data_IF_701444441883
#
_entry.id   IF_701444441883
#
_cell.length_a   1.000
_cell.length_b   1.000
_cell.length_c   1.000
_cell.angle_alpha   90.00
_cell.angle_beta   90.00
_cell.angle_gamma   90.00
#
_symmetry.space_group_name_H-M   'P 1'
#
loop_
_entity.id
_entity.type
_entity.pdbx_description
1 polymer ?
#
# COMPACT_ATOMS: atom_id res chain seq x y z
N UNK A 1 -16.60 38.10 40.77
CA UNK A 1 -14.77 37.69 39.85
C UNK A 1 -15.00 36.68 39.73
N UNK A 2 -15.03 35.08 38.96
CA UNK A 2 -15.01 35.33 37.85
C UNK A 2 -15.56 33.85 37.31
N UNK A 3 -16.68 34.16 36.53
CA UNK A 3 -17.07 32.82 36.01
C UNK A 3 -16.24 32.77 34.71
N UNK A 4 -15.14 32.02 34.68
CA UNK A 4 -14.06 31.63 33.49
C UNK A 4 -14.46 30.08 32.85
N UNK A 5 -15.75 30.68 32.21
CA UNK A 5 -16.35 29.79 31.00
C UNK A 5 -14.70 29.99 29.70
N UNK A 6 -13.74 29.29 29.74
CA UNK A 6 -13.49 28.91 28.70
C UNK A 6 -14.03 28.37 27.62
N UNK A 7 -14.66 29.59 26.77
CA UNK A 7 -14.56 29.51 25.81
C UNK A 7 -13.56 29.43 24.82
N UNK A 8 -12.80 28.48 24.91
CA UNK A 8 -11.65 27.73 23.90
C UNK A 8 -12.41 27.70 22.56
N UNK A 9 -12.37 28.19 21.22
CA UNK A 9 -12.37 27.72 19.96
C UNK A 9 -11.32 27.00 19.92
N UNK A 10 -11.64 26.02 20.43
CA UNK A 10 -10.95 24.09 20.17
C UNK A 10 -11.68 23.69 18.93
N UNK A 11 -10.72 23.59 17.72
CA UNK A 11 -10.79 23.33 16.47
C UNK A 11 -11.90 21.72 16.44
N UNK A 12 -12.89 21.73 15.92
CA UNK A 12 -13.76 20.39 16.29
C UNK A 12 -13.46 19.68 15.24
N UNK A 13 -12.05 19.57 15.31
CA UNK A 13 -11.62 17.94 14.32
C UNK A 13 -11.34 16.68 15.41
N UNK A 14 -10.91 17.17 16.54
CA UNK A 14 -10.71 16.04 17.51
C UNK A 14 -11.92 14.93 17.79
N UNK A 15 -11.85 13.54 16.89
CA UNK A 15 -12.95 12.84 17.20
C UNK A 15 -12.38 11.95 18.01
N UNK A 16 -13.46 11.88 19.55
CA UNK A 16 -13.54 10.75 20.19
C UNK A 16 -13.39 8.78 19.19
N UNK A 17 -14.16 8.82 18.84
CA UNK A 17 -14.23 7.80 17.09
C UNK A 17 -13.70 8.21 16.25
N UNK A 18 -12.93 7.38 15.82
CA UNK A 18 -12.17 7.72 14.56
C UNK A 18 -13.24 7.91 13.30
N UNK A 19 -13.26 8.82 12.39
CA UNK A 19 -13.85 9.13 10.83
C UNK A 19 -13.75 7.74 10.13
N UNK A 20 -15.41 7.28 9.65
CA UNK A 20 -14.99 6.07 9.02
C UNK A 20 -15.08 5.05 9.80
N UNK A 21 -15.32 4.96 11.25
CA UNK A 21 -15.69 3.94 11.89
C UNK A 21 -16.91 3.56 12.29
N UNK A 22 -17.50 2.07 12.35
CA UNK A 22 -18.86 2.17 12.95
C UNK A 22 -20.05 2.95 13.99
N UNK A 23 -20.87 3.62 13.76
CA UNK A 23 -21.11 4.12 15.08
C UNK A 23 -21.48 3.25 15.52
N UNK A 24 -22.55 1.85 15.23
CA UNK A 24 -23.21 1.07 15.73
C UNK A 24 -22.37 -0.23 15.72
N UNK A 25 -22.48 -1.89 16.19
CA UNK A 25 -22.22 -2.78 15.70
C UNK A 25 -22.49 -3.09 14.49
N UNK A 26 -22.08 -3.64 13.68
CA UNK A 26 -22.51 -3.49 12.55
C UNK A 26 -21.96 -5.23 11.70
N UNK A 27 -23.09 -5.66 11.00
CA UNK A 27 -22.67 -6.87 10.02
C UNK A 27 -21.80 -7.29 9.16
N UNK A 28 -21.14 -6.13 8.74
CA UNK A 28 -20.41 -6.04 7.93
C UNK A 28 -18.61 -6.24 8.43
N UNK A 29 -17.94 -7.41 7.95
CA UNK A 29 -16.76 -7.61 7.80
C UNK A 29 -15.50 -6.38 7.70
N UNK A 30 -15.60 -5.92 6.19
CA UNK A 30 -15.15 -4.58 6.19
C UNK A 30 -15.12 -3.45 6.90
N UNK A 31 -16.00 -3.74 7.66
CA UNK A 31 -15.91 -2.38 8.50
C UNK A 31 -15.92 -2.32 10.26
N UNK A 32 -15.48 -3.83 10.53
CA UNK A 32 -14.83 -4.56 11.46
C UNK A 32 -13.24 -3.95 11.57
N UNK A 33 -13.07 -3.75 12.81
CA UNK A 33 -11.70 -3.14 13.10
C UNK A 33 -10.81 -4.67 13.09
N UNK A 34 -9.58 -4.12 12.56
CA UNK A 34 -8.37 -5.40 12.68
C UNK A 34 -7.17 -4.52 14.05
N UNK A 35 -7.01 -5.36 14.64
CA UNK A 35 -5.90 -5.24 15.51
C UNK A 35 -4.52 -6.00 14.79
N UNK A 36 -3.59 -5.47 14.93
CA UNK A 36 -2.22 -5.68 14.71
C UNK A 36 -1.36 -5.05 15.50
N UNK A 37 -0.27 -5.56 16.29
CA UNK A 37 0.16 -5.68 17.74
C UNK A 37 -0.53 -4.15 18.40
N UNK A 38 -0.27 -3.43 18.54
CA UNK A 38 -0.81 -2.09 19.63
C UNK A 38 -1.42 -0.83 18.39
N UNK A 39 -1.37 -1.84 17.04
CA UNK A 39 -2.48 -0.72 15.96
C UNK A 39 -3.68 -0.87 15.98
N UNK A 40 -4.53 -0.75 16.39
CA UNK A 40 -6.04 -0.83 15.90
C UNK A 40 -6.29 0.39 14.65
N UNK A 41 -6.62 -0.82 13.50
CA UNK A 41 -7.90 0.24 12.37
C UNK A 41 -8.91 -0.26 12.23
N UNK A 42 -9.65 0.72 12.51
CA UNK A 42 -11.37 1.39 12.61
C UNK A 42 -12.24 0.62 11.38
N UNK A 43 -11.39 -0.15 10.46
CA UNK A 43 -11.79 -0.64 9.08
C UNK A 43 -11.57 -0.75 8.60
N UNK A 44 -11.22 -2.41 7.02
CA UNK A 44 -10.31 -3.11 6.65
C UNK A 44 -9.95 -2.18 5.46
N UNK A 45 -9.85 -1.22 4.99
CA UNK A 45 -10.28 -0.24 4.17
C UNK A 45 -8.84 0.27 4.05
N UNK A 46 -7.79 0.40 3.08
CA UNK A 46 -6.51 0.78 3.03
C UNK A 46 -6.22 1.30 1.61
N UNK A 47 -5.74 2.81 1.40
CA UNK A 47 -5.79 3.70 0.98
C UNK A 47 -3.83 3.04 0.03
N UNK A 48 -4.02 2.16 -0.84
CA UNK A 48 -2.36 1.88 -1.06
C UNK A 48 -1.29 2.97 -1.46
N UNK A 49 0.06 2.64 -1.45
CA UNK A 49 1.43 4.08 -1.78
C UNK A 49 1.06 3.63 -3.56
N UNK A 50 0.77 5.37 -3.90
CA UNK A 50 0.71 5.46 -5.23
C UNK A 50 1.78 6.38 -5.08
N UNK A 51 2.55 6.18 -6.17
CA UNK A 51 3.40 7.64 -6.44
C UNK A 51 2.74 9.04 -7.26
N UNK A 52 3.12 9.80 -6.99
CA UNK A 52 2.76 11.15 -7.07
C UNK A 52 3.81 12.14 -8.16
N UNK A 53 4.91 11.41 -7.88
CA UNK A 53 5.40 12.16 -8.74
C UNK A 53 5.84 14.06 -8.63
N UNK A 54 5.49 14.61 -7.41
CA UNK A 54 5.62 16.10 -6.70
C UNK A 54 5.95 16.29 -5.95
N UNK A 55 7.37 15.73 -5.99
CA UNK A 55 8.53 16.54 -4.51
C UNK A 55 8.85 17.22 -5.77
N UNK A 56 9.66 17.79 -4.56
CA UNK A 56 11.32 18.05 -5.29
C UNK A 56 12.66 18.30 -4.53
N UNK A 57 13.20 17.27 -5.08
CA UNK A 57 14.67 16.61 -3.99
C UNK A 57 13.81 16.08 -2.84
N UNK A 58 12.98 14.82 -2.88
CA UNK A 58 12.41 13.79 -2.08
C UNK A 58 11.80 14.56 -1.31
N UNK A 59 11.13 16.21 -1.29
CA UNK A 59 10.63 16.62 0.04
C UNK A 59 9.31 16.32 0.17
N UNK A 60 8.76 16.34 0.85
CA UNK A 60 6.92 16.35 1.13
C UNK A 60 6.42 17.72 0.64
N UNK A 61 5.90 17.67 -0.53
CA UNK A 61 5.24 19.03 -0.85
C UNK A 61 4.12 19.70 0.13
N UNK A 62 4.13 20.58 0.66
CA UNK A 62 2.96 21.23 1.59
C UNK A 62 1.78 21.91 1.23
N UNK A 63 1.58 21.61 -0.02
CA UNK A 63 0.62 22.23 -1.09
C UNK A 63 -0.09 20.98 -1.60
N UNK A 64 0.51 20.77 -2.59
CA UNK A 64 -0.10 19.07 -3.05
C UNK A 64 0.21 17.55 -2.66
N UNK A 65 0.97 17.71 -1.98
CA UNK A 65 0.59 16.35 -0.63
C UNK A 65 -0.26 16.42 0.57
N UNK A 66 -0.36 17.86 0.65
CA UNK A 66 -1.28 17.61 1.54
C UNK A 66 -2.47 17.72 1.23
N UNK A 67 -2.37 18.25 0.37
CA UNK A 67 -4.10 18.69 -0.61
C UNK A 67 -4.56 17.09 -0.85
N UNK A 68 -3.42 16.49 -1.30
CA UNK A 68 -3.60 14.96 -1.58
C UNK A 68 -4.03 13.91 -0.72
N UNK A 69 -2.88 13.91 0.34
CA UNK A 69 -3.42 12.82 1.77
C UNK A 69 -4.14 13.19 2.83
N UNK A 70 -4.63 14.61 2.58
CA UNK A 70 -5.41 15.27 4.02
C UNK A 70 -6.87 15.06 2.98
N UNK A 71 -6.62 14.81 1.86
CA UNK A 71 -8.26 14.45 1.13
C UNK A 71 -8.70 13.42 2.16
N UNK A 72 -8.14 12.07 2.02
CA UNK A 72 -7.91 11.06 2.58
C UNK A 72 -8.17 10.58 4.11
N UNK A 73 -7.34 11.46 4.89
CA UNK A 73 -7.21 11.57 6.06
C UNK A 73 -8.51 12.09 6.84
N UNK A 74 -9.25 12.92 5.97
CA UNK A 74 -10.93 13.13 6.40
C UNK A 74 -12.01 12.72 5.93
N UNK A 75 -11.57 11.40 5.35
CA UNK A 75 -12.69 10.04 4.85
C UNK A 75 -12.48 9.02 5.54
N UNK A 76 -11.91 8.98 6.05
CA UNK A 76 -11.85 7.23 7.15
C UNK A 76 -11.32 6.25 6.49
N UNK A 77 -10.77 5.89 6.15
CA UNK A 77 -9.86 4.59 5.57
C UNK A 77 -9.35 4.13 7.18
N UNK A 78 -9.14 3.12 6.96
CA UNK A 78 -8.34 2.32 8.32
C UNK A 78 -6.87 2.56 8.77
N UNK A 79 -6.40 2.77 7.29
CA UNK A 79 -4.85 2.60 7.03
C UNK A 79 -5.04 3.77 5.75
N UNK A 80 -4.37 4.76 5.81
CA UNK A 80 -3.42 4.98 4.51
C UNK A 80 -1.97 4.59 4.39
N UNK A 81 -1.16 4.91 3.09
CA UNK A 81 0.33 4.82 2.93
C UNK A 81 0.29 5.77 2.35
N UNK A 82 1.60 6.11 2.72
CA UNK A 82 2.61 7.53 2.25
C UNK A 82 2.97 7.14 0.93
N UNK A 83 3.30 7.36 -0.09
CA UNK A 83 3.88 6.84 -1.98
C UNK A 83 5.06 6.29 -1.43
N UNK A 84 5.61 5.29 -2.12
CA UNK A 84 6.92 4.78 -2.06
C UNK A 84 8.02 5.93 -1.88
N UNK A 85 8.68 6.27 -1.15
CA UNK A 85 9.62 7.37 -0.39
C UNK A 85 10.61 6.44 -0.18
N UNK A 86 12.03 7.38 -1.39
CA UNK A 86 13.67 6.58 -1.17
C UNK A 86 14.23 6.68 0.14
N UNK A 87 14.49 5.85 0.42
CA UNK A 87 15.66 5.36 1.38
C UNK A 87 16.88 6.13 1.55
N UNK A 88 17.05 6.70 0.22
CA UNK A 88 18.64 7.31 -0.61
C UNK A 88 18.29 7.78 -1.67
N UNK A 89 18.62 9.64 -1.94
CA UNK A 89 18.65 9.67 -3.32
C UNK A 89 18.26 9.12 -4.76
N UNK A 90 19.39 8.05 -4.76
CA UNK A 90 19.40 7.16 -6.12
C UNK A 90 18.61 6.29 -5.80
N UNK A 91 17.87 5.76 -4.85
CA UNK A 91 16.57 5.14 -4.57
C UNK A 91 15.57 5.30 -5.06
N UNK A 92 14.90 6.42 -5.74
CA UNK A 92 14.04 7.44 -6.39
C UNK A 92 13.62 6.64 -7.61
N UNK A 93 12.24 6.52 -7.83
CA UNK A 93 11.66 6.20 -9.47
C UNK A 93 12.21 7.24 -10.37
N UNK A 94 11.60 8.08 -9.88
CA UNK A 94 11.68 9.74 -10.70
C UNK A 94 12.88 10.46 -10.16
N UNK A 95 12.98 11.90 -10.49
CA UNK A 95 13.82 13.03 -9.70
C UNK A 95 12.59 13.45 -9.12
N UNK A 96 11.26 13.76 -9.05
CA UNK A 96 10.27 14.13 -8.44
C UNK A 96 9.37 13.19 -7.38
N UNK A 97 10.35 12.04 -6.87
CA UNK A 97 9.34 11.01 -6.34
C UNK A 97 10.26 11.89 -4.48
N UNK A 98 8.81 11.27 -3.65
CA UNK A 98 9.47 11.46 -2.13
C UNK A 98 10.26 10.44 -1.82
N UNK A 99 11.19 11.14 -0.63
CA UNK A 99 12.17 10.46 0.12
C UNK A 99 11.97 10.76 1.44
N UNK A 100 12.98 10.20 2.06
CA UNK A 100 13.04 10.05 3.68
C UNK A 100 14.42 9.56 4.08
N UNK A 101 15.82 10.47 3.17
CA UNK A 101 16.73 10.22 3.54
C UNK A 101 17.87 11.25 4.52
N UNK A 102 17.36 12.60 5.23
CA UNK A 102 17.38 13.12 6.09
C UNK A 102 16.64 13.84 6.95
N UNK A 103 16.73 14.06 7.91
CA UNK A 103 15.94 15.29 8.71
C UNK A 103 14.86 16.26 8.27
N UNK A 104 15.33 16.91 7.28
CA UNK A 104 14.32 17.43 6.63
C UNK A 104 13.48 16.87 6.27
N UNK A 105 13.57 15.82 5.66
CA UNK A 105 12.61 14.74 4.42
C UNK A 105 11.72 14.45 5.68
N UNK A 106 11.93 14.16 7.60
CA UNK A 106 11.60 13.47 8.11
C UNK A 106 10.38 14.22 8.56
N UNK A 107 10.72 15.48 9.01
CA UNK A 107 10.17 16.37 9.15
C UNK A 107 9.19 16.69 8.96
N UNK A 108 9.50 17.25 7.28
CA UNK A 108 7.83 17.01 6.23
C UNK A 108 6.78 16.62 6.62
N UNK A 109 6.88 15.51 7.40
CA UNK A 109 5.66 14.37 7.38
C UNK A 109 4.52 14.81 8.51
N UNK A 110 5.38 15.39 9.62
CA UNK A 110 4.39 16.08 11.03
C UNK A 110 3.52 16.36 10.72
N UNK A 111 3.14 17.37 9.73
CA UNK A 111 1.60 18.15 9.29
C UNK A 111 0.24 16.94 9.06
N UNK A 112 1.27 15.83 7.77
CA UNK A 112 -0.12 15.15 7.30
C UNK A 112 -0.72 14.13 8.25
N UNK A 113 0.57 13.36 9.20
CA UNK A 113 0.59 12.26 10.76
C UNK A 113 -0.58 13.06 11.74
N UNK A 114 -0.03 14.10 12.24
CA UNK A 114 -0.65 14.90 13.01
C UNK A 114 -2.75 14.91 12.90
N UNK A 115 -2.88 15.17 10.98
CA UNK A 115 -3.95 15.12 10.89
C UNK A 115 -4.56 13.95 10.75
N UNK A 116 -4.03 12.51 10.38
CA UNK A 116 -4.35 11.25 10.25
C UNK A 116 -4.89 11.19 12.18
N UNK A 117 -4.34 12.09 12.75
CA UNK A 117 -3.84 11.10 14.44
C UNK A 117 -5.00 11.96 14.92
N UNK A 118 -5.73 12.74 14.60
CA UNK A 118 -6.68 14.15 15.25
C UNK A 118 -7.73 13.33 14.47
N UNK A 119 -8.01 13.10 13.40
CA UNK A 119 -8.95 11.82 12.53
C UNK A 119 -9.10 10.76 13.13
N UNK A 120 -8.28 9.94 14.05
CA UNK A 120 -8.06 8.91 14.41
C UNK A 120 -7.95 7.73 13.00
N UNK A 121 -7.90 8.47 11.60
CA UNK A 121 -6.74 7.72 10.70
C UNK A 121 -5.28 7.39 10.91
N UNK A 122 -5.56 5.90 10.65
CA UNK A 122 -3.75 5.12 10.82
C UNK A 122 -3.24 5.64 9.34
N UNK A 123 -1.43 6.19 9.56
CA UNK A 123 -1.28 6.48 8.38
C UNK A 123 0.27 5.34 8.55
N UNK A 124 0.80 4.79 7.57
CA UNK A 124 1.98 4.07 6.67
C UNK A 124 2.53 5.19 5.90
N UNK A 125 3.70 4.53 6.05
CA UNK A 125 4.48 4.88 4.63
C UNK A 125 5.53 3.83 4.45
N UNK A 126 5.72 3.17 2.36
CA UNK A 126 6.11 2.47 2.01
C UNK A 126 7.80 2.93 1.77
N UNK A 127 8.63 2.68 2.23
CA UNK A 127 9.94 2.60 2.25
C UNK A 127 10.42 1.60 0.82
N UNK A 128 11.20 2.79 0.12
CA UNK A 128 11.61 2.18 -1.59
C UNK A 128 12.75 2.14 -1.73
N UNK A 129 13.41 1.12 -2.61
CA UNK A 129 14.62 1.61 -3.38
C UNK A 129 14.50 1.36 -4.85
N UNK A 130 14.00 2.23 -5.77
CA UNK A 130 13.47 1.65 -7.06
C UNK A 130 15.13 0.99 -8.19
N UNK A 131 15.84 0.90 -7.82
CA UNK A 131 17.20 0.08 -7.90
C UNK A 131 17.00 -0.14 -9.36
N UNK A 132 17.51 -1.32 -10.28
CA UNK A 132 17.46 -0.86 -11.62
C UNK A 132 16.48 -0.20 -12.55
N UNK A 133 15.48 0.10 -12.00
CA UNK A 133 14.00 1.34 -12.81
C UNK A 133 14.07 2.56 -11.84
N UNK A 134 14.95 2.98 -11.05
CA UNK A 134 15.40 4.62 -10.90
C UNK A 134 16.30 4.93 -11.78
N UNK A 135 15.84 6.49 -11.98
CA UNK A 135 16.28 8.09 -12.62
C UNK A 135 15.46 7.54 -14.22
N UNK A 136 14.02 7.76 -13.96
CA UNK A 136 13.11 6.83 -14.83
C UNK A 136 12.19 8.60 -15.07
N UNK A 137 11.73 8.98 -16.43
CA UNK A 137 10.73 10.18 -16.56
C UNK A 137 9.27 9.89 -15.75
N UNK A 138 8.98 10.54 -15.10
CA UNK A 138 7.59 10.73 -14.33
C UNK A 138 6.26 10.00 -15.90
N UNK A 139 5.63 9.74 -15.28
CA UNK A 139 4.35 9.40 -16.64
C UNK A 139 4.32 9.98 -16.69
N UNK A 140 3.72 11.42 -16.15
CA UNK A 140 3.00 12.44 -16.47
C UNK A 140 3.90 13.59 -17.52
N UNK A 141 5.34 13.21 -17.72
CA UNK A 141 6.11 14.36 -18.51
C UNK A 141 5.59 13.91 -20.01
N UNK A 142 5.25 15.33 -20.16
CA UNK A 142 4.76 14.87 -21.93
C UNK A 142 6.04 14.72 -22.88
N UNK A 143 5.71 14.69 -24.41
CA UNK A 143 6.61 14.07 -25.08
C UNK A 143 7.69 12.87 -24.71
N UNK A 144 7.66 12.17 -23.86
CA UNK A 144 8.03 10.95 -23.17
C UNK A 144 7.52 10.09 -23.35
N UNK A 145 7.74 8.62 -23.70
CA UNK A 145 7.80 7.13 -23.67
C UNK A 145 7.18 7.33 -21.86
N UNK A 146 6.73 7.87 -21.07
CA UNK A 146 6.33 8.10 -20.12
C UNK A 146 6.39 7.13 -18.98
N UNK A 147 7.19 6.92 -17.80
CA UNK A 147 7.60 5.93 -17.04
C UNK A 147 8.75 4.40 -17.85
N UNK A 148 8.68 4.31 -19.05
CA UNK A 148 9.55 3.37 -19.62
C UNK A 148 10.90 3.97 -20.61
N UNK A 149 11.23 4.80 -19.86
CA UNK A 149 12.74 5.27 -20.41
C UNK A 149 13.17 6.30 -19.45
N UNK A 150 14.80 5.96 -19.48
CA UNK A 150 15.71 6.47 -18.23
C UNK A 150 15.80 8.12 -18.55
N UNK A 151 15.74 8.86 -17.14
CA UNK A 151 16.08 9.86 -17.63
C UNK A 151 17.88 10.22 -17.90
N UNK A 152 17.89 11.18 -19.07
CA UNK A 152 19.49 11.35 -19.59
C UNK A 152 20.00 12.27 -18.16
N UNK A 153 21.66 12.49 -18.55
CA UNK A 153 21.95 13.80 -17.02
C UNK A 153 21.53 14.94 -17.80
N UNK A 154 21.47 15.39 -18.84
CA UNK A 154 20.54 16.91 -19.31
C UNK A 154 20.26 17.54 -17.92
N UNK A 155 18.63 16.41 -18.03
CA UNK A 155 17.49 16.11 -17.01
C UNK A 155 17.57 16.05 -15.64
N UNK A 156 18.57 15.50 -15.04
CA UNK A 156 19.03 15.35 -13.70
C UNK A 156 19.26 13.66 -13.50
N UNK A 157 19.10 13.00 -14.58
CA UNK A 157 19.25 11.71 -13.94
C UNK A 157 20.59 10.97 -13.97
N UNK A 158 20.71 9.89 -13.12
CA UNK A 158 21.53 9.62 -12.11
C UNK A 158 21.70 7.83 -12.84
N UNK A 159 22.72 7.06 -12.51
CA UNK A 159 23.14 6.04 -12.62
C UNK A 159 22.04 4.82 -12.02
N UNK A 160 21.40 4.05 -11.89
CA UNK A 160 20.95 3.26 -10.63
C UNK A 160 21.40 2.27 -10.55
N UNK A 161 21.31 1.55 -9.22
CA UNK A 161 21.86 0.35 -8.84
C UNK A 161 20.80 -1.00 -8.71
N UNK A 162 21.49 -1.94 -9.11
CA UNK A 162 20.44 -3.08 -9.08
C UNK A 162 21.73 -4.83 -8.80
N UNK A 163 21.13 -5.72 -8.14
CA UNK A 163 22.06 -6.92 -8.08
C UNK A 163 22.78 -7.25 -9.29
N UNK A 164 22.78 -6.90 -10.72
CA UNK A 164 23.29 -7.55 -11.74
C UNK A 164 23.34 -6.00 -12.47
N UNK A 165 23.85 -5.90 -13.81
CA UNK A 165 24.31 -4.97 -14.58
C UNK A 165 23.25 -5.45 -16.17
N UNK A 166 22.06 -5.66 -15.52
CA UNK A 166 21.16 -5.93 -16.09
C UNK A 166 19.85 -4.52 -16.73
N UNK A 167 19.79 -3.48 -17.65
CA UNK A 167 18.66 -2.50 -17.57
C UNK A 167 17.43 -3.33 -17.08
N UNK A 168 16.33 -2.90 -17.08
CA UNK A 168 14.75 -2.86 -17.14
C UNK A 168 14.50 -3.67 -18.73
N UNK A 169 15.07 -2.56 -19.41
CA UNK A 169 14.56 -3.02 -20.75
C UNK A 169 15.73 -1.74 -21.39
N UNK A 170 15.79 -1.67 -22.79
CA UNK A 170 16.66 -1.27 -23.97
C UNK A 170 16.67 0.29 -23.67
N UNK A 171 15.52 1.00 -23.01
CA UNK A 171 15.59 1.88 -22.83
C UNK A 171 15.80 2.77 -21.22
N UNK A 172 16.04 1.84 -20.47
CA UNK A 172 16.45 1.80 -18.93
C UNK A 172 17.87 2.07 -19.35
N UNK A 173 18.46 2.91 -17.84
CA UNK A 173 19.85 2.96 -17.73
C UNK A 173 20.02 1.83 -17.17
N UNK A 174 21.49 1.50 -17.89
CA UNK A 174 22.18 -0.06 -17.16
C UNK A 174 22.73 0.56 -15.92
N UNK A 175 22.23 -0.70 -14.86
CA UNK A 175 22.09 0.02 -13.53
C UNK A 175 24.05 -0.73 -13.08
N UNK A 176 24.33 -0.11 -11.93
CA UNK A 176 25.42 -0.45 -11.57
C UNK A 176 25.38 -2.01 -10.81
N UNK A 177 26.18 -2.74 -11.11
CA UNK A 177 25.98 -4.07 -10.27
C UNK A 177 26.58 -3.57 -8.75
N UNK A 178 25.80 -3.37 -7.31
CA UNK A 178 26.37 -3.70 -6.34
C UNK A 178 27.50 -4.16 -5.73
N UNK A 179 28.25 -3.76 -4.90
CA UNK A 179 29.25 -3.99 -4.24
C UNK A 179 28.59 -4.69 -2.55
N UNK A 180 28.99 -5.93 -2.17
CA UNK A 180 28.59 -6.03 -1.15
C UNK A 180 28.54 -4.66 0.02
N UNK A 181 29.55 -3.93 0.25
CA UNK A 181 29.22 -2.36 0.91
C UNK A 181 27.97 -1.49 0.52
N UNK A 182 27.93 -0.95 -0.87
CA UNK A 182 26.93 -0.82 -1.17
C UNK A 182 25.25 -1.32 -1.07
N UNK A 183 25.44 -2.75 -0.40
CA UNK A 183 24.18 -3.44 -0.68
C UNK A 183 24.45 -2.92 1.13
N UNK A 184 25.58 -3.16 2.24
CA UNK A 184 25.10 -3.02 3.32
C UNK A 184 24.96 -1.36 3.43
N UNK A 185 24.86 -0.24 2.52
CA UNK A 185 24.63 1.08 3.24
C UNK A 185 23.12 1.02 2.81
N UNK A 186 22.70 0.59 1.72
CA UNK A 186 21.27 0.13 1.16
C UNK A 186 20.88 0.02 2.86
N UNK A 187 20.71 -1.46 2.94
CA UNK A 187 20.74 -1.90 4.26
C UNK A 187 20.45 -1.24 5.29
N UNK A 188 21.29 -0.35 5.54
CA UNK A 188 21.62 0.63 7.05
C UNK A 188 20.73 1.99 6.68
N UNK A 189 20.30 2.59 5.34
CA UNK A 189 19.72 3.26 4.76
C UNK A 189 17.85 3.16 5.49
N UNK A 190 17.65 1.55 5.04
CA UNK A 190 16.20 1.17 4.97
C UNK A 190 15.94 1.36 7.07
N UNK A 191 16.86 1.01 7.53
CA UNK A 191 17.16 0.97 8.84
C UNK A 191 17.13 2.37 9.39
N UNK A 192 17.95 2.91 8.79
CA UNK A 192 17.68 4.67 9.15
C UNK A 192 16.19 5.66 8.99
N UNK A 193 15.65 5.05 7.71
CA UNK A 193 14.17 5.55 7.47
C UNK A 193 13.53 5.30 8.38
N UNK A 194 13.32 3.80 8.77
CA UNK A 194 12.21 3.11 9.49
C UNK A 194 12.51 4.24 11.05
N UNK A 195 13.44 4.49 11.62
CA UNK A 195 13.82 5.20 12.72
C UNK A 195 13.21 6.45 12.62
N UNK A 196 13.55 7.02 11.79
CA UNK A 196 12.66 8.52 10.64
C UNK A 196 11.59 8.46 11.02
N UNK A 197 10.65 7.55 10.23
CA UNK A 197 9.42 7.22 10.48
C UNK A 197 8.56 7.17 12.01
N UNK A 198 9.44 6.38 12.66
CA UNK A 198 9.14 6.25 13.99
C UNK A 198 9.17 7.95 14.77
N UNK A 199 10.31 8.16 14.51
CA UNK A 199 10.21 9.59 14.91
C UNK A 199 9.38 10.72 15.41
N UNK A 200 8.63 10.54 14.32
CA UNK A 200 7.35 11.36 13.76
C UNK A 200 6.05 10.79 13.53
N UNK A 201 5.92 9.48 13.86
CA UNK A 201 4.93 8.80 14.51
C UNK A 201 4.07 8.16 13.32
N UNK A 202 4.79 7.94 12.39
CA UNK A 202 4.21 6.91 11.63
C UNK A 202 3.57 5.40 12.72
N UNK A 203 2.47 5.12 12.06
CA UNK A 203 1.85 3.90 12.94
C UNK A 203 2.05 2.36 11.98
N UNK A 204 2.31 2.67 11.07
CA UNK A 204 3.11 1.49 9.87
C UNK A 204 3.88 1.82 9.23
N UNK A 205 5.18 0.59 9.22
CA UNK A 205 5.84 0.82 7.88
C UNK A 205 5.42 -0.54 7.18
N UNK A 206 5.73 -0.36 5.73
CA UNK A 206 6.15 -1.06 4.52
C UNK A 206 6.92 -1.19 3.94
N UNK A 207 7.87 -2.64 3.88
CA UNK A 207 9.32 -2.31 2.76
C UNK A 207 8.81 -2.76 1.33
N UNK A 208 9.07 -1.86 0.38
CA UNK A 208 8.79 -2.47 -1.08
C UNK A 208 9.45 -3.44 -1.40
N UNK A 209 8.65 -5.00 -1.76
CA UNK A 209 9.51 -5.70 -1.99
C UNK A 209 9.13 -6.12 -3.39
N UNK A 210 8.82 -5.46 -4.25
CA UNK A 210 7.77 -5.92 -5.16
C UNK A 210 8.15 -4.80 -6.31
N UNK A 211 7.55 -5.18 -7.95
CA UNK A 211 7.09 -4.24 -8.63
C UNK A 211 8.54 -4.24 -9.50
N UNK A 212 9.44 -4.71 -9.64
CA UNK A 212 10.63 -4.63 -9.77
C UNK A 212 12.03 -3.83 -9.65
N UNK A 213 11.63 -3.51 -8.33
CA UNK A 213 12.46 -2.60 -7.49
C UNK A 213 13.68 -3.17 -6.77
N UNK A 214 14.02 -2.05 -6.16
CA UNK A 214 15.87 -2.66 -5.78
C UNK A 214 15.21 -3.89 -4.98
N UNK A 215 14.39 -4.08 -4.37
CA UNK A 215 14.38 -6.03 -3.11
C UNK A 215 13.85 -7.04 -4.20
N UNK A 216 13.03 -6.42 -5.12
CA UNK A 216 12.43 -7.61 -5.91
C UNK A 216 13.40 -8.20 -7.29
N UNK A 217 14.21 -6.85 -7.06
CA UNK A 217 15.16 -7.65 -8.50
C UNK A 217 16.07 -8.40 -7.77
N UNK A 218 16.39 -8.25 -5.90
CA UNK A 218 17.45 -9.04 -5.76
C UNK A 218 16.84 -10.56 -5.76
N UNK A 219 15.65 -10.66 -5.42
CA UNK A 219 14.56 -11.81 -4.93
C UNK A 219 14.62 -12.63 -6.97
N UNK A 220 14.51 -12.11 -7.58
CA UNK A 220 14.00 -12.75 -9.12
C UNK A 220 15.21 -13.12 -9.73
N UNK A 221 15.50 -14.11 -10.15
CA UNK A 221 16.58 -14.94 -10.86
C UNK A 221 16.54 -14.25 -12.55
N UNK A 222 15.29 -13.74 -13.00
CA UNK A 222 15.55 -13.07 -14.18
C UNK A 222 16.23 -11.20 -14.13
N UNK A 223 17.13 -10.91 -13.14
CA UNK A 223 17.29 -9.81 -12.81
C UNK A 223 18.65 -9.66 -11.54
N UNK A 224 18.93 -11.09 -10.93
CA UNK A 224 19.74 -11.36 -9.67
C UNK A 224 20.71 -12.11 -10.53
N UNK A 225 22.03 -12.09 -11.50
CA UNK A 225 22.75 -12.98 -12.02
C UNK A 225 24.07 -12.92 -11.36
N UNK A 226 23.76 -12.43 -9.97
CA UNK A 226 25.02 -12.71 -9.29
C UNK A 226 25.62 -13.86 -8.82
N UNK A 227 26.72 -14.20 -8.18
CA UNK A 227 27.65 -15.33 -8.04
C UNK A 227 27.80 -15.31 -6.27
N UNK A 228 28.08 -14.31 -5.79
CA UNK A 228 27.91 -13.92 -4.37
C UNK A 228 26.86 -14.62 -3.61
N UNK A 229 27.40 -14.31 -1.99
CA UNK A 229 25.88 -15.04 -1.21
C UNK A 229 24.65 -14.18 -1.58
N UNK A 230 24.47 -13.34 -2.69
CA UNK A 230 23.42 -12.80 -2.85
C UNK A 230 22.64 -13.02 -3.84
N UNK A 231 23.01 -13.96 -4.70
CA UNK A 231 22.69 -14.75 -5.94
C UNK A 231 22.88 -16.26 -6.15
N UNK A 232 22.04 -16.79 -7.23
CA UNK A 232 21.82 -18.13 -7.75
C UNK A 232 20.80 -18.98 -6.41
N UNK A 233 20.77 -19.34 -5.23
CA UNK A 233 19.94 -19.84 -4.76
C UNK A 233 19.10 -18.90 -4.07
N UNK A 234 18.07 -19.97 -3.63
CA UNK A 234 16.76 -18.99 -3.25
C UNK A 234 17.21 -18.41 -1.91
N UNK A 235 17.78 -18.81 -0.99
CA UNK A 235 18.12 -18.38 -0.06
C UNK A 235 19.28 -17.55 0.11
N UNK A 236 20.12 -17.39 -0.81
CA UNK A 236 21.00 -16.08 -1.14
C UNK A 236 20.00 -14.80 -2.22
N UNK A 237 19.53 -15.02 -2.98
CA UNK A 237 18.57 -14.06 -3.31
C UNK A 237 17.28 -13.82 -2.87
N UNK A 238 17.16 -14.33 -1.61
CA UNK A 238 16.19 -13.40 -0.26
C UNK A 238 17.30 -12.91 1.14
N UNK A 239 18.19 -12.88 1.04
CA UNK A 239 19.49 -12.98 1.76
C UNK A 239 19.10 -11.38 2.07
N UNK A 240 19.12 -10.32 0.95
CA UNK A 240 19.25 -9.08 0.87
C UNK A 240 18.39 -8.15 1.65
N UNK A 241 16.25 -8.94 1.78
CA UNK A 241 14.92 -8.71 2.04
C UNK A 241 15.12 -8.81 3.80
N UNK A 242 16.16 -10.07 3.96
CA UNK A 242 16.33 -10.65 5.73
C UNK A 242 17.07 -9.62 6.23
N UNK A 243 18.19 -8.95 5.65
CA UNK A 243 19.27 -8.27 6.09
C UNK A 243 18.36 -6.55 5.99
N UNK A 244 17.89 -6.19 5.20
CA UNK A 244 16.81 -5.12 5.49
C UNK A 244 15.75 -5.02 6.42
N UNK A 245 15.39 -6.40 6.59
CA UNK A 245 14.65 -6.83 7.65
C UNK A 245 14.78 -6.70 9.11
N UNK A 246 16.34 -6.68 9.40
CA UNK A 246 16.83 -7.10 10.31
C UNK A 246 17.77 -5.36 10.67
N UNK A 247 17.47 -4.82 9.76
CA UNK A 247 18.03 -3.69 10.20
C UNK A 247 16.67 -2.66 10.43
N UNK A 248 15.86 -3.05 9.91
CA UNK A 248 14.38 -2.51 10.30
C UNK A 248 14.21 -2.38 11.54
N UNK A 249 13.85 -3.59 12.21
CA UNK A 249 13.56 -4.16 13.52
C UNK A 249 14.39 -3.96 14.51
N UNK A 250 15.65 -2.92 14.23
CA UNK A 250 16.59 -2.96 15.13
C UNK A 250 15.80 -1.45 15.31
N UNK A 251 15.49 -0.81 14.45
CA UNK A 251 14.72 0.39 14.19
C UNK A 251 13.46 0.98 14.35
N UNK A 252 12.87 -0.01 14.37
CA UNK A 252 11.58 0.22 14.38
C UNK A 252 10.47 -0.77 15.76
N UNK A 253 10.39 -0.02 16.43
CA UNK A 253 9.06 -0.43 17.61
C UNK A 253 8.54 -1.81 17.46
N UNK A 254 8.92 -3.04 17.75
CA UNK A 254 9.01 -4.36 18.01
C UNK A 254 6.96 -4.16 18.04
N UNK A 255 6.59 -3.64 18.67
CA UNK A 255 4.85 -3.60 18.98
C UNK A 255 3.76 -2.54 17.88
N UNK A 256 5.00 -2.27 16.98
CA UNK A 256 4.02 -1.34 15.41
C UNK A 256 4.07 -2.22 14.21
N UNK A 257 3.52 -2.40 13.73
CA UNK A 257 3.11 -3.10 12.23
C UNK A 257 4.06 -3.36 11.41
N UNK A 258 4.37 -3.82 10.79
CA UNK A 258 5.70 -3.87 9.96
C UNK A 258 4.96 -4.85 9.07
N UNK A 259 5.04 -4.36 7.74
CA UNK A 259 4.43 -5.04 6.40
C UNK A 259 5.40 -5.41 5.58
N UNK A 260 5.33 -6.14 4.37
CA UNK A 260 5.84 -6.31 3.41
C UNK A 260 5.42 -6.73 1.85
N UNK A 261 5.35 -5.53 1.32
CA UNK A 261 4.55 -5.89 0.04
C UNK A 261 5.53 -7.01 -1.37
N UNK A 262 5.17 -7.35 -1.61
CA UNK A 262 5.38 -8.14 -2.54
C UNK A 262 5.22 -8.85 -4.23
N UNK A 263 5.56 -9.06 -5.40
CA UNK A 263 5.21 -9.46 -6.11
C UNK A 263 5.43 -10.81 -6.30
N UNK A 264 4.14 -11.61 -5.84
CA UNK A 264 3.53 -12.81 -5.40
C UNK A 264 3.90 -13.76 -7.25
N UNK A 265 4.09 -13.18 -8.17
CA UNK A 265 4.15 -13.58 -9.48
C UNK A 265 5.41 -12.50 -10.54
N UNK A 266 5.97 -12.69 -11.43
CA UNK A 266 6.22 -12.08 -12.09
C UNK A 266 5.93 -12.14 -13.81
N UNK A 267 4.45 -12.95 -13.57
CA UNK A 267 3.97 -13.29 -14.75
C UNK A 267 4.94 -13.63 -16.42
N UNK A 268 5.79 -14.04 -15.93
CA UNK A 268 6.86 -14.07 -17.25
C UNK A 268 6.55 -15.20 -18.00
N UNK A 269 6.59 -15.23 -19.14
CA UNK A 269 6.02 -15.68 -20.07
C UNK A 269 6.71 -16.84 -21.15
N UNK A 270 8.18 -16.99 -20.43
CA UNK A 270 9.12 -18.08 -20.89
C UNK A 270 9.16 -18.98 -19.67
N UNK A 271 8.27 -20.34 -20.12
CA UNK A 271 8.48 -21.71 -19.22
C UNK A 271 9.88 -21.87 -18.98
N UNK A 272 10.95 -21.94 -20.15
CA UNK A 272 11.81 -22.23 -20.03
C UNK A 272 12.88 -21.51 -18.88
N UNK A 273 12.90 -20.20 -19.02
CA UNK A 273 13.36 -19.72 -17.70
C UNK A 273 12.83 -19.44 -16.50
N UNK A 274 13.88 -19.63 -15.66
CA UNK A 274 13.60 -19.32 -14.39
C UNK A 274 12.97 -17.93 -13.75
N UNK A 275 11.86 -17.66 -13.05
CA UNK A 275 11.48 -16.61 -12.59
C UNK A 275 10.64 -17.04 -11.68
N UNK A 276 10.58 -15.51 -10.43
CA UNK A 276 9.77 -15.39 -9.35
C UNK A 276 8.37 -15.57 -9.91
N UNK A 277 7.63 -16.63 -8.62
CA UNK A 277 6.84 -17.41 -8.56
C UNK A 277 5.71 -17.52 -7.08
N UNK A 278 4.82 -17.96 -7.59
CA UNK A 278 4.04 -17.86 -6.19
C UNK A 278 4.45 -18.94 -4.88
N UNK A 279 4.83 -19.94 -5.48
CA UNK A 279 5.60 -20.88 -4.65
C UNK A 279 6.64 -20.67 -3.80
N UNK A 280 7.55 -19.77 -4.82
CA UNK A 280 8.90 -19.08 -3.97
C UNK A 280 8.16 -17.24 -2.90
N UNK A 281 7.07 -17.13 -3.48
CA UNK A 281 6.37 -16.17 -2.62
C UNK A 281 5.75 -16.77 -1.45
N UNK A 282 5.24 -17.99 -1.50
CA UNK A 282 5.04 -18.46 -0.31
C UNK A 282 5.88 -19.09 0.96
N UNK A 283 6.69 -19.27 0.44
CA UNK A 283 8.18 -20.23 0.83
C UNK A 283 9.02 -18.93 1.06
N UNK A 284 8.58 -17.57 1.02
CA UNK A 284 9.68 -16.18 1.22
C UNK A 284 7.83 -16.15 2.92
N UNK A 285 7.12 -15.50 2.28
CA UNK A 285 6.15 -15.07 3.55
C UNK A 285 6.03 -16.24 4.58
N UNK A 286 6.16 -17.35 4.29
CA UNK A 286 6.78 -18.28 5.79
C UNK A 286 7.61 -17.36 6.35
N UNK A 287 9.00 -17.77 6.21
CA UNK A 287 10.13 -17.29 6.62
C UNK A 287 9.75 -15.82 6.91
N UNK A 288 9.27 -14.52 6.20
CA UNK A 288 9.11 -13.16 6.82
C UNK A 288 8.56 -13.42 8.40
N UNK A 289 6.92 -14.09 8.23
CA UNK A 289 5.97 -14.19 9.34
C UNK A 289 7.18 -15.12 10.39
N UNK A 290 8.11 -16.21 10.25
CA UNK A 290 8.78 -16.50 11.52
C UNK A 290 9.83 -15.44 11.93
N UNK A 291 9.89 -14.20 11.04
CA UNK A 291 11.29 -13.57 11.51
C UNK A 291 9.93 -12.18 12.06
N UNK A 292 9.00 -12.23 12.14
CA UNK A 292 8.08 -10.75 12.62
C UNK A 292 7.43 -10.11 11.61
N UNK A 293 6.97 -10.38 10.66
CA UNK A 293 6.64 -9.47 9.68
C UNK A 293 5.10 -9.85 9.84
N UNK A 294 4.43 -8.62 10.22
CA UNK A 294 3.05 -9.02 10.22
C UNK A 294 1.73 -8.83 9.31
N UNK A 295 2.14 -8.34 8.27
CA UNK A 295 1.09 -8.68 7.03
C UNK A 295 1.88 -8.72 5.35
N UNK A 296 1.48 -9.71 4.43
CA UNK A 296 2.33 -9.38 3.24
C UNK A 296 0.97 -8.70 2.55
N UNK A 297 1.33 -7.67 1.64
CA UNK A 297 0.69 -6.88 0.88
C UNK A 297 1.15 -7.43 -0.62
N UNK A 298 0.13 -8.26 -1.41
CA UNK A 298 0.19 -9.67 -2.15
C UNK A 298 -0.29 -8.49 -3.54
N UNK A 299 0.71 -8.49 -3.87
CA UNK A 299 0.63 -7.34 -5.31
C UNK A 299 1.25 -8.62 -6.56
N UNK A 300 1.75 -7.95 -7.62
CA UNK A 300 2.17 -9.20 -9.09
C UNK A 300 3.14 -8.29 -9.98
N UNK A 301 3.96 -8.60 -10.53
CA UNK A 301 4.80 -7.67 -11.69
C UNK A 301 5.81 -7.28 -11.37
N UNK A 302 6.08 -6.55 -12.36
CA UNK A 302 6.76 -5.59 -12.77
C UNK A 302 8.54 -5.36 -12.93
N UNK A 303 8.77 -6.56 -12.53
CA UNK A 303 10.26 -7.09 -12.94
C UNK A 303 10.78 -7.30 -14.55
N UNK A 304 9.90 -7.83 -15.10
CA UNK A 304 10.49 -7.94 -16.34
C UNK A 304 9.10 -7.07 -17.86
N UNK A 305 9.72 -6.59 -18.90
CA UNK A 305 8.58 -6.07 -19.56
C UNK A 305 7.88 -7.01 -20.65
N UNK A 306 8.35 -8.74 -20.57
CA UNK A 306 7.80 -9.81 -21.35
C UNK A 306 6.75 -10.17 -20.42
N UNK A 307 6.33 -9.42 -19.21
CA UNK A 307 4.95 -10.17 -18.66
C UNK A 307 3.78 -9.96 -19.44
N UNK A 308 2.89 -11.33 -19.30
CA UNK A 308 1.32 -10.94 -19.47
C UNK A 308 0.81 -11.43 -18.36
N UNK A 309 0.05 -10.52 -18.24
CA UNK A 309 -1.35 -10.43 -16.96
C UNK A 309 -2.59 -11.44 -17.57
N UNK A 310 -3.00 -12.26 -16.20
CA UNK A 310 -3.35 -13.16 -16.87
C UNK A 310 -5.01 -12.78 -16.00
N UNK A 311 -6.60 -12.57 -16.22
CA UNK A 311 -7.60 -12.82 -15.67
C UNK A 311 -7.44 -13.82 -14.26
N UNK A 312 -7.67 -13.42 -12.97
CA UNK A 312 -8.52 -14.68 -12.20
C UNK A 312 -9.52 -15.56 -12.79
N UNK A 313 -9.51 -16.71 -11.99
CA UNK A 313 -10.34 -17.55 -12.35
C UNK A 313 -11.84 -17.24 -11.33
N UNK A 314 -12.53 -17.10 -12.34
CA UNK A 314 -14.09 -16.91 -11.86
C UNK A 314 -14.16 -17.07 -10.46
N UNK A 315 -13.74 -18.26 -9.77
CA UNK A 315 -14.27 -19.15 -9.07
C UNK A 315 -13.49 -18.32 -7.75
N UNK A 316 -12.32 -18.37 -8.02
CA UNK A 316 -11.45 -17.43 -7.12
C UNK A 316 -11.65 -16.13 -6.28
N UNK A 317 -12.47 -15.41 -7.34
CA UNK A 317 -13.28 -14.29 -7.46
C UNK A 317 -14.52 -14.07 -6.87
N UNK A 318 -15.17 -15.48 -7.10
CA UNK A 318 -16.54 -15.38 -6.59
C UNK A 318 -17.06 -14.51 -5.34
N UNK A 319 -18.44 -13.78 -5.06
CA UNK A 319 -18.87 -12.57 -4.61
C UNK A 319 -19.83 -13.47 -3.49
N UNK A 320 -19.54 -13.53 -2.38
CA UNK A 320 -20.86 -14.00 -1.25
C UNK A 320 -21.06 -12.66 -1.04
N UNK A 321 -22.29 -13.32 -0.28
CA UNK A 321 -23.60 -12.64 -0.01
C UNK A 321 -23.11 -11.74 1.46
N UNK A 322 -23.27 -10.44 1.74
CA UNK A 322 -23.13 -9.58 2.76
C UNK A 322 -24.58 -10.11 3.45
N UNK A 323 -24.68 -10.38 4.55
CA UNK A 323 -25.92 -10.47 5.75
C UNK A 323 -26.73 -9.20 5.75
N UNK A 324 -28.49 -9.49 5.66
CA UNK A 324 -29.04 -8.46 5.91
C UNK A 324 -28.69 -7.58 7.13
N UNK A 325 -29.30 -6.46 7.33
CA UNK A 325 -28.92 -5.89 8.25
C UNK A 325 -29.98 -6.61 9.49
N UNK A 326 -29.51 -6.55 10.65
CA UNK A 326 -29.95 -7.04 11.79
C UNK A 326 -31.34 -6.42 11.93
N UNK A 327 -32.79 -6.69 12.23
CA UNK A 327 -33.45 -5.72 12.54
C UNK A 327 -34.59 -4.85 11.28
N UNK A 328 -34.37 -5.63 9.68
CA UNK A 328 -34.98 -5.03 8.62
C UNK A 328 -36.77 -5.56 8.80
N UNK A 329 -37.18 -6.20 9.35
CA UNK A 329 -38.20 -6.96 9.92
C UNK A 329 -38.82 -5.28 10.78
N UNK A 330 -39.53 -4.46 10.05
CA UNK A 330 -40.27 -3.38 10.54
C UNK A 330 -39.79 -2.15 10.75
N UNK A 331 -38.92 -1.49 11.19
CA UNK A 331 -38.89 -0.45 10.47
C UNK A 331 -38.69 0.62 9.09
N UNK A 332 -39.40 1.18 9.15
CA UNK A 332 -39.58 2.09 7.84
C UNK A 332 -38.26 3.08 7.86
N UNK A 333 -37.34 3.10 7.26
CA UNK A 333 -36.22 3.75 6.98
C UNK A 333 -36.76 4.45 5.94
N UNK A 334 -36.91 5.87 6.78
CA UNK A 334 -36.82 6.73 4.76
C UNK A 334 -36.46 6.16 3.65
N UNK A 335 -37.10 6.21 2.05
CA UNK A 335 -36.69 4.99 1.33
C UNK A 335 -36.40 6.42 0.58
N UNK A 336 -35.87 7.39 0.90
CA UNK A 336 -34.92 7.99 0.01
C UNK A 336 -33.53 7.73 -0.38
N UNK A 337 -32.84 6.84 -1.49
CA UNK A 337 -31.46 6.76 -1.75
C UNK A 337 -30.32 5.09 -0.84
N UNK A 338 -31.19 4.62 -0.45
CA UNK A 338 -30.18 3.75 -0.21
C UNK A 338 -30.46 2.37 -1.13
N UNK A 339 -29.75 2.19 -2.18
CA UNK A 339 -29.70 0.69 -2.49
C UNK A 339 -29.75 -0.52 -1.80
N UNK A 340 -30.75 -1.87 -2.14
CA UNK A 340 -30.41 -2.41 -1.31
C UNK A 340 -29.51 -3.19 -1.62
N UNK A 341 -29.14 -4.28 -0.59
CA UNK A 341 -27.88 -5.11 -0.35
C UNK A 341 -27.68 -5.76 -1.24
N UNK A 342 -28.52 -6.70 -1.88
CA UNK A 342 -28.91 -6.81 -3.23
C UNK A 342 -28.56 -6.64 -4.58
N UNK A 343 -29.01 -5.74 -4.97
CA UNK A 343 -28.49 -3.81 -6.28
C UNK A 343 -27.66 -3.76 -5.94
N UNK A 344 -26.49 -3.50 -5.07
CA UNK A 344 -25.27 -3.65 -5.09
C UNK A 344 -24.18 -4.25 -5.08
N UNK A 345 -24.52 -6.11 -5.09
CA UNK A 345 -24.22 -6.84 -5.55
C UNK A 345 -24.39 -7.18 -6.54
N UNK A 346 -25.21 -7.15 -7.97
CA UNK A 346 -25.73 -7.37 -9.05
C UNK A 346 -25.09 -5.85 -9.58
N UNK A 347 -24.72 -5.17 -8.93
CA UNK A 347 -23.88 -3.83 -9.77
C UNK A 347 -22.52 -4.32 -9.86
N UNK A 348 -22.02 -4.70 -8.70
CA UNK A 348 -20.82 -5.48 -8.44
C UNK A 348 -20.10 -6.79 -9.66
N UNK A 349 -21.27 -7.55 -10.05
CA UNK A 349 -21.08 -8.31 -11.09
C UNK A 349 -21.56 -7.75 -12.09
N UNK A 350 -21.94 -6.59 -12.85
CA UNK A 350 -22.05 -6.19 -13.70
C UNK A 350 -20.94 -5.25 -14.05
N UNK A 351 -19.79 -5.21 -13.05
CA UNK A 351 -18.43 -4.95 -13.83
C UNK A 351 -17.51 -5.94 -14.78
N UNK A 352 -17.70 -5.41 -15.91
CA UNK A 352 -16.80 -6.23 -17.24
C UNK A 352 -15.14 -5.93 -16.85
N UNK A 353 -14.72 -5.59 -16.34
CA UNK A 353 -13.06 -5.60 -16.77
C UNK A 353 -12.95 -6.75 -16.11
N UNK A 354 -12.01 -7.70 -17.39
CA UNK A 354 -11.39 -9.31 -17.24
C UNK A 354 -10.42 -9.46 -15.71
N UNK A 355 -10.03 -8.42 -16.03
CA UNK A 355 -8.46 -7.85 -14.61
C UNK A 355 -9.32 -7.88 -13.10
N UNK A 356 -10.76 -7.36 -13.09
CA UNK A 356 -11.07 -7.40 -11.82
C UNK A 356 -10.34 -8.18 -11.02
N UNK A 357 -10.09 -8.09 -9.45
CA UNK A 357 -9.41 -9.08 -8.51
C UNK A 357 -8.10 -9.72 -9.20
N UNK A 358 -7.71 -9.66 -9.87
CA UNK A 358 -7.14 -10.38 -10.47
C UNK A 358 -5.45 -10.71 -9.98
N UNK A 359 -5.22 -10.56 -8.43
CA UNK A 359 -4.57 -10.35 -7.76
C UNK A 359 -5.06 -11.30 -6.63
N UNK A 360 -6.23 -11.01 -5.95
CA UNK A 360 -6.71 -11.84 -5.26
C UNK A 360 -6.80 -13.30 -4.90
N UNK A 361 -6.28 -14.32 -5.53
CA UNK A 361 -5.17 -15.50 -5.77
C UNK A 361 -4.43 -15.51 -4.85
N UNK A 362 -3.83 -14.33 -5.07
CA UNK A 362 -2.05 -14.92 -4.59
C UNK A 362 -2.39 -14.18 -2.97
N UNK A 363 -2.94 -13.43 -2.58
CA UNK A 363 -3.40 -12.87 -1.41
C UNK A 363 -4.09 -13.76 -0.53
N UNK A 364 -4.90 -14.57 -1.09
CA UNK A 364 -5.90 -15.71 -0.84
C UNK A 364 -4.67 -17.65 -0.56
N UNK A 365 -4.07 -17.24 -1.07
CA UNK A 365 -2.83 -18.33 -1.31
C UNK A 365 -2.04 -18.33 -0.07
N UNK A 366 -1.30 -17.11 0.07
CA UNK A 366 -0.75 -17.36 0.87
C UNK A 366 -0.79 -16.68 2.05
N UNK A 367 -2.08 -16.67 2.92
CA UNK A 367 -2.98 -16.41 3.73
C UNK A 367 -3.09 -18.03 3.79
N UNK A 368 -3.54 -18.74 3.38
CA UNK A 368 -4.30 -20.16 3.60
C UNK A 368 -3.27 -20.92 3.68
N UNK A 369 -1.78 -20.88 3.48
CA UNK A 369 -0.85 -21.70 3.47
C UNK A 369 0.14 -21.25 4.34
N UNK A 370 0.15 -20.00 4.40
CA UNK A 370 1.51 -19.89 5.67
C UNK A 370 0.46 -19.31 6.85
N UNK A 371 -0.82 -18.72 6.80
CA UNK A 371 -1.30 -18.38 8.21
C UNK A 371 -0.82 -16.55 8.70
N UNK A 372 -0.02 -16.26 7.94
CA UNK A 372 -0.02 -14.48 7.79
C UNK A 372 -0.87 -13.78 7.56
N UNK A 373 -1.26 -12.03 8.05
CA UNK A 373 -2.28 -11.45 7.39
C UNK A 373 -1.54 -11.35 6.25
N UNK A 374 -3.11 -10.79 5.69
CA UNK A 374 -2.48 -10.30 4.24
C UNK A 374 -3.40 -9.38 2.97
N UNK A 375 -2.55 -8.40 2.67
CA UNK A 375 -3.50 -7.60 2.03
C UNK A 375 -3.89 -7.75 0.68
N UNK A 376 -5.04 -7.72 0.14
CA UNK A 376 -5.29 -8.01 -1.44
C UNK A 376 -5.38 -6.49 -1.89
N UNK A 377 -5.13 -6.23 -3.56
CA UNK A 377 -4.73 -5.41 -4.12
C UNK A 377 -4.82 -5.65 -5.19
N UNK A 378 -5.47 -5.14 -6.33
CA UNK A 378 -5.45 -4.96 -8.04
C UNK A 378 -6.97 -5.26 -8.04
N UNK A 379 -7.35 -3.88 -9.18
CA UNK A 379 -8.73 -4.05 -9.77
C UNK A 379 -10.11 -4.16 -8.75
N UNK A 380 -9.75 -4.00 -7.33
CA UNK A 380 -11.14 -3.97 -6.73
C UNK A 380 -11.60 -2.15 -6.59
N UNK A 381 -12.32 -2.62 -7.09
CA UNK A 381 -13.49 -0.96 -7.65
C UNK A 381 -14.76 -0.71 -6.99
N UNK A 382 -15.22 -1.78 -6.33
CA UNK A 382 -17.07 -1.74 -5.85
C UNK A 382 -16.69 -2.24 -4.11
N UNK A 383 -17.53 -1.39 -3.17
CA UNK A 383 -17.86 -1.82 -2.13
C UNK A 383 -18.04 -3.56 -1.36
N UNK A 384 -18.92 -3.96 -2.29
CA UNK A 384 -19.08 -5.72 -2.48
C UNK A 384 -17.99 -6.25 -2.55
N UNK A 385 -16.77 -5.88 -3.27
CA UNK A 385 -15.95 -6.81 -3.46
C UNK A 385 -15.04 -6.87 -2.58
N UNK A 386 -14.89 -5.59 -1.55
CA UNK A 386 -13.77 -5.63 -0.71
C UNK A 386 -14.58 -6.22 0.41
N UNK A 387 -15.93 -6.20 0.94
CA UNK A 387 -16.91 -6.33 1.71
C UNK A 387 -16.70 -8.50 1.71
N UNK A 388 -16.66 -8.89 0.29
CA UNK A 388 -16.47 -10.40 -0.34
C UNK A 388 -15.40 -10.49 0.35
N UNK A 389 -14.28 -10.38 0.28
CA UNK A 389 -13.11 -10.36 0.72
C UNK A 389 -12.48 -10.88 1.58
N UNK A 390 -12.99 -9.49 2.43
CA UNK A 390 -13.01 -9.77 4.33
C UNK A 390 -14.02 -11.16 4.63
N UNK A 391 -14.74 -11.02 4.12
CA UNK A 391 -16.14 -11.87 4.76
C UNK A 391 -15.10 -13.58 4.33
N UNK A 392 -15.16 -13.72 2.97
CA UNK A 392 -14.42 -14.90 2.38
C UNK A 392 -13.18 -15.31 3.27
N UNK A 393 -12.57 -14.62 4.00
CA UNK A 393 -11.08 -14.27 4.69
C UNK A 393 -10.33 -15.12 3.61
N UNK A 394 -10.36 -14.20 2.51
CA UNK A 394 -9.06 -14.49 1.52
C UNK A 394 -8.30 -13.45 1.35
N UNK A 395 -8.58 -12.03 2.36
CA UNK A 395 -7.67 -11.44 2.74
C UNK A 395 -8.41 -10.66 4.21
N UNK A 396 -7.44 -10.23 4.78
CA UNK A 396 -7.10 -9.43 6.07
C UNK A 396 -7.50 -7.54 6.13
N UNK A 397 -6.77 -7.38 5.07
CA UNK A 397 -7.09 -5.50 4.47
C UNK A 397 -7.26 -5.77 3.38
N UNK A 398 -7.94 -4.67 2.63
CA UNK A 398 -8.11 -4.19 1.07
C UNK A 398 -7.63 -3.18 0.65
N UNK A 399 -6.46 -3.07 -0.10
CA UNK A 399 -5.97 -2.36 -0.51
C UNK A 399 -6.05 -1.60 -1.85
N UNK A 400 -6.96 -0.44 -2.11
CA UNK A 400 -7.11 0.59 -3.08
C UNK A 400 -6.32 1.81 -3.56
N UNK A 401 -5.76 1.55 -4.70
CA UNK A 401 -5.09 2.65 -5.37
C UNK A 401 -5.95 3.77 -6.21
N UNK A 402 -6.24 3.27 -7.67
CA UNK A 402 -6.69 4.20 -8.47
C UNK A 402 -8.63 4.28 -8.32
N UNK A 403 -8.70 3.76 -7.21
CA UNK A 403 -10.64 3.86 -6.86
C UNK A 403 -10.37 5.44 -5.86
N UNK A 404 -9.49 5.66 -4.60
CA UNK A 404 -9.23 6.33 -4.17
C UNK A 404 -9.34 8.11 -4.99
N UNK A 405 -8.11 7.56 -5.62
CA UNK A 405 -7.80 8.95 -6.89
C UNK A 405 -8.93 9.65 -7.44
N UNK A 406 -9.81 8.74 -7.89
CA UNK A 406 -10.87 8.75 -8.77
C UNK A 406 -12.19 9.71 -7.77
N UNK A 407 -12.57 8.85 -6.26
CA UNK A 407 -13.41 9.08 -5.30
C UNK A 407 -13.19 8.55 -4.07
N UNK A 408 -12.44 10.17 -3.79
CA UNK A 408 -11.50 10.16 -1.90
C UNK A 408 -12.95 10.13 -1.16
N UNK A 409 -14.07 10.12 -1.71
CA UNK A 409 -15.57 9.53 -0.35
C UNK A 409 -15.55 8.39 -0.70
N UNK A 410 -14.96 7.14 -0.84
CA UNK A 410 -15.42 5.59 -1.12
C UNK A 410 -15.21 5.14 0.03
N UNK A 411 -14.79 5.15 1.48
CA UNK A 411 -15.13 5.02 2.68
C UNK A 411 -16.97 5.15 2.93
N UNK A 412 -17.07 6.65 2.69
CA UNK A 412 -18.76 6.87 2.91
C UNK A 412 -19.33 6.00 2.10
N UNK A 413 -19.05 5.97 0.77
CA UNK A 413 -19.73 5.16 -0.14
C UNK A 413 -20.26 4.01 -0.61
N UNK A 414 -19.00 3.01 0.80
CA UNK A 414 -18.78 2.08 0.53
C UNK A 414 -19.58 1.57 2.24
N UNK A 415 -19.85 2.58 2.89
CA UNK A 415 -20.26 2.72 3.72
C UNK A 415 -22.08 2.61 4.41
N UNK A 416 -22.42 3.84 2.91
CA UNK A 416 -23.85 4.00 2.46
C UNK A 416 -24.49 2.41 1.65
N UNK A 417 -23.61 1.89 0.52
CA UNK A 417 -24.13 0.46 -0.04
C UNK A 417 -23.85 -1.10 0.41
N UNK A 418 -23.33 -0.51 1.73
CA UNK A 418 -23.49 -1.72 2.49
C UNK A 418 -24.00 -1.58 3.93
N UNK A 419 -24.98 -0.48 3.76
CA UNK A 419 -25.99 -0.17 4.99
C UNK A 419 -25.48 0.04 6.54
N UNK A 420 -24.38 0.79 6.58
CA UNK A 420 -23.48 0.71 7.34
C UNK A 420 -23.32 2.49 7.88
N UNK A 421 -23.73 2.93 8.91
CA UNK A 421 -23.47 4.05 9.95
C UNK A 421 -22.39 3.94 10.21
N UNK A 422 -21.21 5.06 9.53
CA UNK A 422 -20.18 5.36 10.20
C UNK A 422 -20.18 6.51 10.66
N UNK A 423 -18.83 7.12 11.68
CA UNK A 423 -18.93 8.76 12.05
C UNK A 423 -18.11 9.68 11.13
N UNK A 424 -19.33 10.38 10.61
CA UNK A 424 -18.88 11.58 10.12
C UNK A 424 -17.80 12.49 10.20
N UNK A 425 -16.60 13.18 9.63
CA UNK A 425 -16.14 14.49 9.89
C UNK A 425 -17.51 15.21 10.56
N UNK A 426 -17.12 16.07 11.73
CA UNK A 426 -18.71 16.52 11.97
C UNK A 426 -19.02 17.69 11.30
N UNK A 427 -18.10 18.36 10.27
CA UNK A 427 -18.07 19.30 9.51
C UNK A 427 -19.02 18.87 8.31
N UNK A 428 -18.22 17.89 7.94
CA UNK A 428 -19.03 16.87 6.74
C UNK A 428 -20.61 15.70 7.16
N UNK A 429 -20.97 16.43 8.40
CA UNK A 429 -22.24 15.14 8.71
C UNK A 429 -23.33 15.69 7.93
N UNK A 430 -23.52 17.27 7.37
CA UNK A 430 -24.84 17.35 6.89
C UNK A 430 -24.93 16.86 5.47
N UNK A 431 -23.63 16.09 4.80
CA UNK A 431 -23.33 15.89 3.41
C UNK A 431 -23.52 14.52 3.57
N UNK A 432 -24.30 13.84 4.92
CA UNK A 432 -25.29 12.22 4.89
C UNK A 432 -26.60 12.32 4.15
N UNK A 433 -27.09 13.08 4.12
CA UNK A 433 -28.30 13.49 3.51
C UNK A 433 -28.61 13.63 2.39
N UNK A 434 -28.08 13.61 1.45
CA UNK A 434 -28.04 14.09 0.17
C UNK A 434 -27.46 12.88 -0.79
#
# INVERSE_FOLDING_TARGET
MSHSQQNEWTPIMETKVPIGAPQEATNSKLFSPLTIKNTTFHNRIVVSPMCMYSSKDGMFDSQFHMAHYGSFAIRGPGLMFIEASGVLPEGRISPEDMGIWSPAHRDAFIPIIELCHKTGVKIGIQLAHAGRKASTYSMFRQGTSAAKQGVDDEHGGWTPNGPSSIPWNEHFRVPHEMSEEEIAKAVAAFGQSAKWADEVGFDVIELHGAHGYLINSFLSPLSNHRTDKYGGSFENRIRFLLEILESVQQNWPKDKPLFVRISASEWHNNPDEESWDLDQSIKLAAILKDKGVDLIDCSSGGNTPTQTFKPANPEDIKLVDAPAPEGSEGTTINHHTFGSLQAAKQDAEKIKNPMVMFQLPFAAAVKEKVGILTGAVGFITHPYQMESIIRSNKADLVFMAREFLRDPNLVYNAADQLGVKVQWLRQHERGQYM
#
